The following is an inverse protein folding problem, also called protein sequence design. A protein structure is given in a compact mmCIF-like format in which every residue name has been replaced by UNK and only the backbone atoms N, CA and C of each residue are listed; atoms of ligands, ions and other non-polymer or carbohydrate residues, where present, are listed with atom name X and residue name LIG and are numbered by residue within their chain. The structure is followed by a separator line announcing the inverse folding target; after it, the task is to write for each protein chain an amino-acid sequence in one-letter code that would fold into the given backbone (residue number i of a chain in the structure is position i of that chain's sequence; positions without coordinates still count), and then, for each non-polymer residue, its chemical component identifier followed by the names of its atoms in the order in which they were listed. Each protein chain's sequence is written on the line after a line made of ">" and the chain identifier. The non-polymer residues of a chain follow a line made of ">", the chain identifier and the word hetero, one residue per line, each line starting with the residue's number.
data_IF_332565356236
#
_entry.id   IF_332565356236
#
_cell.length_a   1.000
_cell.length_b   1.000
_cell.length_c   1.000
_cell.angle_alpha   90.00
_cell.angle_beta   90.00
_cell.angle_gamma   90.00
#
_symmetry.space_group_name_H-M   'P 1'
#
loop_
_entity.id
_entity.type
_entity.pdbx_description
1 polymer ?
#
# COMPACT_ATOMS: atom_id res chain seq x y z
N UNK A 1 -44.25 10.55 37.84
CA UNK A 1 -42.69 10.59 37.06
C UNK A 1 -42.70 9.80 36.32
N UNK A 2 -43.22 10.97 35.32
CA UNK A 2 -43.65 9.66 33.27
C UNK A 2 -41.89 9.88 33.06
N UNK A 3 -41.80 8.92 32.52
CA UNK A 3 -40.89 8.40 31.40
C UNK A 3 -41.57 8.83 30.23
N UNK A 4 -40.82 9.68 29.75
CA UNK A 4 -41.03 9.95 28.18
C UNK A 4 -40.31 9.14 27.37
N UNK A 5 -41.69 8.26 26.95
CA UNK A 5 -40.81 7.13 26.20
C UNK A 5 -41.00 7.27 24.53
N UNK A 6 -40.35 8.71 24.50
CA UNK A 6 -39.67 9.34 22.86
C UNK A 6 -37.82 8.90 22.43
N UNK A 7 -37.37 8.49 23.47
CA UNK A 7 -36.24 8.71 23.00
C UNK A 7 -35.81 6.91 23.18
N UNK A 8 -36.59 6.29 22.30
CA UNK A 8 -36.19 4.71 21.31
C UNK A 8 -34.98 5.36 20.41
N UNK A 9 -34.05 5.75 20.93
CA UNK A 9 -32.61 5.91 19.86
C UNK A 9 -33.29 4.76 18.48
N UNK A 10 -33.07 4.89 17.34
CA UNK A 10 -33.49 4.20 16.13
C UNK A 10 -32.81 2.57 16.28
N UNK A 11 -33.35 1.93 15.97
CA UNK A 11 -32.99 0.83 15.52
C UNK A 11 -32.46 0.31 14.36
N UNK A 12 -31.17 0.49 14.71
CA UNK A 12 -30.56 0.37 13.20
C UNK A 12 -30.57 -1.35 13.18
N UNK A 13 -30.39 -1.25 11.18
CA UNK A 13 -30.14 -2.82 11.14
C UNK A 13 -29.26 -2.81 9.94
N UNK A 14 -28.60 -3.88 9.71
CA UNK A 14 -27.76 -4.43 8.53
C UNK A 14 -28.05 -3.92 7.49
N UNK A 15 -27.53 -3.35 6.15
CA UNK A 15 -27.97 -2.61 5.25
C UNK A 15 -28.66 -1.21 5.11
N UNK A 16 -28.97 -0.76 6.30
CA UNK A 16 -29.43 0.56 6.61
C UNK A 16 -28.27 1.53 5.68
N UNK A 17 -29.09 2.50 5.50
CA UNK A 17 -28.20 3.24 4.57
C UNK A 17 -28.19 4.68 5.61
N UNK A 18 -27.06 4.98 5.74
CA UNK A 18 -26.74 6.20 7.26
C UNK A 18 -25.10 7.42 6.84
N UNK A 19 -26.06 8.19 7.63
CA UNK A 19 -24.83 9.26 7.36
C UNK A 19 -24.23 9.67 8.86
N UNK A 20 -23.01 9.98 8.82
CA UNK A 20 -22.56 10.95 10.44
C UNK A 20 -23.23 12.17 9.62
N UNK A 21 -23.42 12.72 11.42
CA UNK A 21 -24.05 13.74 12.02
C UNK A 21 -22.84 15.11 11.63
N UNK A 22 -23.53 16.40 11.59
CA UNK A 22 -22.09 17.10 12.34
C UNK A 22 -21.64 17.18 13.45
N UNK A 23 -20.46 17.52 13.19
CA UNK A 23 -19.53 17.57 14.54
C UNK A 23 -18.87 16.01 14.83
N UNK A 24 -18.90 14.66 14.17
CA UNK A 24 -18.73 13.70 14.25
C UNK A 24 -17.36 13.17 13.28
N UNK A 25 -16.24 12.93 14.78
CA UNK A 25 -15.13 12.96 14.09
C UNK A 25 -14.92 11.39 14.24
N UNK A 26 -13.50 11.08 13.22
CA UNK A 26 -12.70 9.64 13.77
C UNK A 26 -12.64 9.29 14.88
N UNK A 27 -12.59 8.28 15.77
CA UNK A 27 -12.18 8.40 16.84
C UNK A 27 -10.54 7.77 17.11
N UNK A 28 -9.91 7.75 16.14
CA UNK A 28 -8.40 7.20 15.48
C UNK A 28 -7.73 8.25 15.35
N UNK A 29 -8.21 8.89 14.06
CA UNK A 29 -7.34 9.89 13.51
C UNK A 29 -7.72 11.27 14.11
N UNK A 30 -8.91 11.68 14.54
CA UNK A 30 -9.52 12.97 14.77
C UNK A 30 -9.70 13.65 13.72
N UNK A 31 -10.47 12.98 12.53
CA UNK A 31 -10.80 13.22 11.08
C UNK A 31 -12.37 13.93 10.98
N UNK A 32 -12.30 14.78 10.75
CA UNK A 32 -14.10 15.04 10.63
C UNK A 32 -14.81 14.53 9.52
N UNK A 33 -15.42 13.17 10.31
CA UNK A 33 -16.34 12.44 8.86
C UNK A 33 -17.71 13.34 9.41
N UNK A 34 -18.13 14.18 9.39
CA UNK A 34 -19.60 14.88 9.08
C UNK A 34 -19.94 14.88 7.68
N UNK A 35 -21.03 13.95 7.56
CA UNK A 35 -21.90 14.15 6.17
C UNK A 35 -21.01 12.75 5.72
N UNK A 36 -20.41 11.89 5.99
CA UNK A 36 -19.61 10.87 5.65
C UNK A 36 -20.76 9.72 5.41
N UNK A 37 -21.43 8.85 4.30
CA UNK A 37 -22.36 7.89 4.03
C UNK A 37 -21.55 6.38 3.96
N UNK A 38 -22.42 5.73 4.37
CA UNK A 38 -22.45 4.65 4.26
C UNK A 38 -23.86 3.86 4.16
N UNK A 39 -23.01 2.11 4.47
CA UNK A 39 -24.16 1.35 4.63
C UNK A 39 -23.98 0.33 6.12
N UNK A 40 -25.07 0.15 6.60
CA UNK A 40 -24.21 -0.41 7.98
C UNK A 40 -23.94 -2.11 7.32
N UNK A 41 -22.67 -2.69 7.89
CA UNK A 41 -22.36 -3.91 7.72
C UNK A 41 -22.43 -4.39 8.73
N UNK A 42 -22.60 -3.97 9.81
CA UNK A 42 -22.36 -4.38 11.53
C UNK A 42 -23.23 -3.90 12.44
N UNK A 43 -24.49 -4.68 13.19
CA UNK A 43 -24.21 -3.72 14.40
C UNK A 43 -23.93 -4.58 16.17
N UNK A 44 -23.45 -3.36 16.89
CA UNK A 44 -23.76 -3.89 18.34
C UNK A 44 -24.34 -2.98 19.11
N UNK A 45 -25.80 -3.90 19.42
CA UNK A 45 -26.50 -3.00 19.94
C UNK A 45 -26.12 -2.80 21.70
N UNK A 46 -25.21 -4.24 21.97
CA UNK A 46 -25.09 -3.77 23.51
C UNK A 46 -23.99 -2.40 23.93
N UNK A 47 -23.50 -2.48 22.92
CA UNK A 47 -22.48 -1.00 22.32
C UNK A 47 -22.86 0.11 22.39
N UNK A 48 -23.99 0.12 21.60
CA UNK A 48 -24.82 1.32 20.51
C UNK A 48 -23.61 1.44 19.42
N UNK A 49 -23.08 0.52 18.74
CA UNK A 49 -22.14 1.26 17.65
C UNK A 49 -23.12 0.55 16.40
N UNK A 50 -22.52 0.90 15.59
CA UNK A 50 -22.70 0.38 14.30
C UNK A 50 -21.38 0.39 13.32
N UNK A 51 -20.79 -0.83 12.53
CA UNK A 51 -20.25 -0.33 11.74
C UNK A 51 -20.72 -0.07 10.33
N UNK A 52 -20.45 1.02 9.74
CA UNK A 52 -20.39 1.51 8.59
C UNK A 52 -19.62 1.20 7.44
N UNK A 53 -19.66 0.37 6.31
CA UNK A 53 -18.72 0.37 5.02
C UNK A 53 -19.36 1.67 4.49
N UNK A 54 -18.23 2.53 4.20
CA UNK A 54 -18.40 3.49 3.42
C UNK A 54 -18.87 3.44 1.69
N UNK A 55 -19.65 4.80 1.50
CA UNK A 55 -19.74 4.21 0.16
C UNK A 55 -19.12 4.45 -0.94
N UNK A 56 -19.21 4.57 -2.33
CA UNK A 56 -17.71 4.99 -3.47
C UNK A 56 -17.43 6.89 -2.98
N UNK A 57 -18.82 7.63 -2.71
CA UNK A 57 -18.73 9.01 -3.10
C UNK A 57 -17.77 9.88 -1.81
N UNK A 58 -18.42 8.27 -0.58
CA UNK A 58 -17.17 9.00 0.83
C UNK A 58 -15.83 8.37 0.08
N UNK A 59 -15.23 7.09 0.22
CA UNK A 59 -14.16 6.78 -0.36
C UNK A 59 -13.51 7.92 -1.39
N UNK A 60 -14.04 8.50 -2.50
CA UNK A 60 -13.32 9.42 -3.56
C UNK A 60 -12.90 10.71 -2.90
N UNK A 61 -13.88 10.74 -1.90
CA UNK A 61 -13.73 12.27 -0.89
C UNK A 61 -12.41 12.10 0.04
N UNK A 62 -12.53 10.88 0.76
CA UNK A 62 -11.85 10.88 1.99
C UNK A 62 -10.22 11.64 1.35
N UNK A 63 -9.87 11.85 2.52
CA UNK A 63 -8.29 12.67 2.50
C UNK A 63 -7.29 11.67 1.77
N UNK A 64 -6.44 11.71 1.31
CA UNK A 64 -5.63 10.78 1.15
C UNK A 64 -4.63 10.36 2.36
N UNK A 65 -4.52 11.47 3.03
CA UNK A 65 -3.31 11.33 3.83
C UNK A 65 -4.24 9.85 5.18
N UNK A 66 -5.49 10.22 5.09
CA UNK A 66 -6.33 9.32 5.96
C UNK A 66 -6.05 7.68 5.47
N UNK A 67 -6.09 7.82 4.25
CA UNK A 67 -5.64 6.35 3.53
C UNK A 67 -4.57 5.77 3.61
N UNK A 68 -3.48 6.66 3.56
CA UNK A 68 -1.98 6.23 3.78
C UNK A 68 -2.18 6.24 5.16
N UNK A 69 -1.92 6.90 6.00
CA UNK A 69 -2.29 6.57 7.81
C UNK A 69 -3.17 5.19 7.77
N UNK A 70 -3.96 4.77 7.50
CA UNK A 70 -4.52 3.41 7.87
C UNK A 70 -3.84 2.06 7.22
N UNK A 71 -3.39 2.62 5.69
CA UNK A 71 -2.39 1.65 5.28
C UNK A 71 -1.07 1.17 6.41
N UNK A 72 -0.85 2.16 6.86
CA UNK A 72 0.81 2.28 7.18
C UNK A 72 0.64 1.69 9.28
N UNK A 73 -0.89 2.04 9.73
CA UNK A 73 -1.29 1.72 10.88
C UNK A 73 -1.73 -0.24 10.88
N UNK A 74 -1.79 -0.39 9.76
CA UNK A 74 -2.81 -1.87 9.33
C UNK A 74 -4.59 -1.30 9.61
N UNK A 75 -5.08 -0.82 9.78
CA UNK A 75 -6.40 -0.22 9.89
C UNK A 75 -7.33 -0.30 8.49
N UNK A 76 -8.29 -0.53 8.78
CA UNK A 76 -9.36 -0.44 7.63
C UNK A 76 -9.89 1.15 7.35
N UNK A 77 -9.78 1.69 6.30
CA UNK A 77 -10.15 2.98 5.59
C UNK A 77 -11.37 2.76 5.61
N UNK A 78 -12.14 1.27 4.76
CA UNK A 78 -13.11 1.16 4.11
C UNK A 78 -14.07 1.42 4.46
N UNK A 79 -14.00 0.84 6.37
CA UNK A 79 -15.26 0.67 7.41
C UNK A 79 -15.05 1.55 8.63
N UNK A 80 -15.98 1.90 9.34
CA UNK A 80 -15.55 2.55 10.83
C UNK A 80 -16.96 2.44 11.76
N UNK A 81 -16.54 2.09 13.26
CA UNK A 81 -17.57 1.42 13.59
C UNK A 81 -18.03 3.25 14.38
N UNK A 82 -19.19 3.45 14.65
CA UNK A 82 -19.63 4.92 14.91
C UNK A 82 -21.15 4.74 16.09
N UNK A 83 -20.94 5.33 16.50
CA UNK A 83 -22.07 5.40 18.02
C UNK A 83 -23.60 5.82 17.01
N UNK A 84 -24.65 4.98 17.73
CA UNK A 84 -25.83 4.89 17.05
C UNK A 84 -26.98 6.25 17.34
N UNK A 85 -26.06 7.18 18.13
CA UNK A 85 -26.76 8.96 18.11
C UNK A 85 -25.70 9.75 16.95
N UNK A 86 -24.73 9.07 16.13
CA UNK A 86 -23.65 9.73 15.35
C UNK A 86 -24.50 9.65 14.10
N UNK A 87 -25.05 8.87 14.17
CA UNK A 87 -25.68 8.32 12.65
C UNK A 87 -27.28 9.10 12.44
N UNK A 88 -27.47 9.41 11.02
CA UNK A 88 -29.13 9.77 10.69
C UNK A 88 -29.39 8.91 9.39
N UNK A 89 -30.49 8.56 8.81
CA UNK A 89 -30.97 8.39 7.81
C UNK A 89 -30.39 8.55 6.87
N UNK A 90 -30.38 8.15 5.72
CA UNK A 90 -29.86 8.81 3.89
C UNK A 90 -30.23 7.69 2.86
N UNK A 91 -30.09 8.38 1.99
CA UNK A 91 -31.01 7.31 1.03
C UNK A 91 -29.33 7.20 0.22
N UNK A 92 -29.84 5.99 -0.27
CA UNK A 92 -28.26 5.45 -1.14
C UNK A 92 -28.13 6.56 -2.33
N UNK A 93 -26.95 6.67 -2.78
CA UNK A 93 -26.25 7.38 -3.64
C UNK A 93 -25.38 6.46 -4.77
N UNK A 94 -24.83 5.33 -4.41
CA UNK A 94 -24.21 4.21 -5.86
C UNK A 94 -24.50 2.60 -4.82
N UNK A 95 -24.08 2.28 -5.75
CA UNK A 95 -23.90 0.46 -6.05
C UNK A 95 -23.11 -0.15 -5.27
N UNK A 96 -22.82 -1.67 -5.05
CA UNK A 96 -21.87 -2.23 -4.61
C UNK A 96 -20.86 -2.34 -5.72
N UNK A 97 -21.40 -2.24 -7.00
CA UNK A 97 -20.03 -2.32 -7.86
C UNK A 97 -19.74 -1.08 -7.79
N UNK A 98 -20.04 -0.30 -8.40
CA UNK A 98 -19.51 1.46 -7.71
C UNK A 98 -18.56 1.55 -6.60
N UNK A 99 -18.71 1.01 -5.32
CA UNK A 99 -17.84 0.75 -4.32
C UNK A 99 -16.75 0.06 -4.47
N UNK A 100 -16.82 -1.15 -5.17
CA UNK A 100 -16.02 -2.16 -5.58
C UNK A 100 -14.89 -1.82 -6.48
N UNK A 101 -14.89 -1.10 -7.24
CA UNK A 101 -14.59 -0.25 -8.62
C UNK A 101 -13.81 1.01 -7.53
N UNK A 102 -14.50 1.48 -6.68
CA UNK A 102 -13.27 2.57 -6.21
C UNK A 102 -12.62 2.00 -5.16
N UNK A 103 -12.73 1.13 -4.43
CA UNK A 103 -11.91 0.54 -3.42
C UNK A 103 -10.54 -0.03 -4.26
N UNK A 104 -10.57 -0.55 -5.21
CA UNK A 104 -10.03 -1.20 -6.37
C UNK A 104 -8.90 0.03 -7.07
N UNK A 105 -9.34 1.33 -7.40
CA UNK A 105 -9.17 2.57 -7.49
C UNK A 105 -8.59 2.68 -6.70
N UNK A 106 -8.66 2.91 -5.28
CA UNK A 106 -7.89 3.75 -4.12
C UNK A 106 -6.46 2.50 -3.52
N UNK A 107 -7.06 1.13 -4.37
CA UNK A 107 -5.57 0.38 -3.35
C UNK A 107 -4.81 0.39 -4.53
N UNK A 108 -4.93 0.77 -5.86
CA UNK A 108 -3.85 1.06 -7.05
C UNK A 108 -3.14 2.23 -6.75
N UNK A 109 -3.97 2.84 -6.35
CA UNK A 109 -3.08 4.62 -6.29
C UNK A 109 -2.65 4.48 -4.70
N UNK A 110 -2.48 3.80 -3.61
CA UNK A 110 -2.20 4.02 -2.86
C UNK A 110 -1.04 2.37 -1.75
N UNK A 111 -1.11 2.08 -3.34
CA UNK A 111 -0.14 0.92 -3.41
C UNK A 111 1.09 0.91 -2.81
N UNK A 112 1.82 0.22 -1.61
CA UNK A 112 2.85 -0.22 -0.66
C UNK A 112 2.82 1.30 0.17
N UNK A 113 1.36 1.91 0.31
CA UNK A 113 1.39 3.01 1.46
C UNK A 113 1.91 2.09 2.83
N UNK A 114 1.73 1.25 3.04
CA UNK A 114 2.11 0.66 4.44
C UNK A 114 3.26 0.14 4.76
N UNK A 115 4.18 0.65 3.71
CA UNK A 115 5.87 0.91 3.60
C UNK A 115 5.99 2.33 4.35
N UNK A 116 5.05 3.02 4.83
CA UNK A 116 5.48 4.26 5.16
C UNK A 116 6.10 5.50 3.77
N UNK A 117 7.53 5.77 4.44
CA UNK A 117 7.93 6.81 4.10
C UNK A 117 8.95 6.32 2.47
N UNK A 118 8.92 4.78 2.48
CA UNK A 118 9.52 3.93 1.51
C UNK A 118 8.98 3.65 0.48
N UNK A 119 7.57 3.25 0.96
CA UNK A 119 6.24 3.03 0.37
C UNK A 119 5.80 4.53 -0.83
N UNK A 120 6.16 5.95 -0.46
CA UNK A 120 6.07 7.08 -0.62
C UNK A 120 6.97 7.26 -1.46
N UNK A 121 8.34 6.65 -1.93
CA UNK A 121 9.64 6.86 -2.53
C UNK A 121 9.73 5.96 -3.69
N UNK A 122 9.07 4.69 -3.92
CA UNK A 122 8.75 3.96 -4.21
C UNK A 122 7.62 4.11 -5.52
N UNK A 123 6.03 4.46 -4.74
CA UNK A 123 5.22 5.23 -5.47
C UNK A 123 5.60 6.26 -6.54
N UNK A 124 6.56 7.18 -5.82
CA UNK A 124 7.39 7.94 -6.73
C UNK A 124 7.96 7.87 -7.76
N UNK A 125 8.48 6.47 -7.76
CA UNK A 125 9.26 5.96 -8.91
C UNK A 125 8.63 5.21 -10.24
N UNK A 126 7.43 4.49 -9.46
CA UNK A 126 6.61 3.44 -10.53
C UNK A 126 5.14 4.34 -10.22
N UNK A 127 5.21 6.26 -10.48
CA UNK A 127 4.21 7.06 -10.77
C UNK A 127 3.56 6.34 -11.91
N UNK A 128 2.12 6.07 -11.89
CA UNK A 128 1.09 5.95 -13.51
C UNK A 128 0.85 4.89 -13.96
N UNK A 129 2.44 3.52 -13.11
CA UNK A 129 2.22 2.30 -13.20
C UNK A 129 1.17 1.37 -12.45
N UNK A 130 0.40 0.67 -13.38
CA UNK A 130 -0.65 -0.61 -12.70
C UNK A 130 0.27 -0.94 -11.42
N UNK A 131 0.10 -1.46 -10.11
CA UNK A 131 0.62 -2.32 -9.19
C UNK A 131 1.13 -3.57 -9.74
N UNK A 132 0.25 -3.72 -10.68
CA UNK A 132 0.00 -5.29 -11.22
C UNK A 132 0.97 -5.74 -12.72
N UNK A 133 1.40 -4.48 -13.64
CA UNK A 133 1.73 -4.57 -14.57
C UNK A 133 3.15 -4.99 -13.88
N UNK A 134 3.58 -5.70 -13.05
CA UNK A 134 5.11 -5.88 -13.13
C UNK A 134 6.22 -5.87 -14.28
N UNK A 135 5.89 -5.80 -15.22
CA UNK A 135 7.06 -5.70 -16.30
C UNK A 135 7.37 -4.07 -16.61
N UNK A 136 5.94 -3.22 -16.56
CA UNK A 136 6.30 -2.12 -16.44
C UNK A 136 6.79 -1.29 -15.44
N UNK A 137 6.44 -1.62 -14.40
CA UNK A 137 7.15 -1.57 -13.26
C UNK A 137 8.83 -1.57 -13.14
N UNK A 138 9.11 -2.86 -13.51
CA UNK A 138 10.67 -3.45 -14.31
C UNK A 138 11.24 -2.46 -15.28
N UNK A 139 10.90 -1.94 -15.83
CA UNK A 139 11.17 -1.21 -17.07
C UNK A 139 10.87 0.48 -15.88
N UNK A 140 10.38 0.60 -15.29
CA UNK A 140 10.42 2.10 -14.48
C UNK A 140 11.66 1.82 -13.77
N UNK A 141 12.16 1.04 -12.94
CA UNK A 141 13.45 0.68 -12.32
C UNK A 141 14.67 0.72 -12.81
N UNK A 142 14.62 0.14 -14.08
CA UNK A 142 15.50 -0.06 -14.86
C UNK A 142 16.02 1.17 -15.41
N UNK A 143 15.02 2.02 -15.75
CA UNK A 143 15.15 3.53 -16.51
C UNK A 143 15.58 4.68 -15.13
N UNK A 144 15.40 4.48 -14.09
CA UNK A 144 15.78 5.12 -12.57
C UNK A 144 17.20 4.57 -12.68
N UNK A 145 17.40 3.45 -12.16
CA UNK A 145 18.31 2.78 -12.05
C UNK A 145 19.76 3.35 -13.38
N UNK A 146 19.55 3.40 -14.24
CA UNK A 146 20.13 4.11 -15.30
C UNK A 146 20.38 5.20 -15.51
N UNK A 147 19.58 6.18 -14.66
CA UNK A 147 19.74 7.44 -15.07
C UNK A 147 20.50 7.83 -13.30
N UNK A 148 20.65 6.87 -12.13
CA UNK A 148 20.80 7.73 -11.27
C UNK A 148 22.05 6.95 -10.63
N UNK A 149 22.21 5.52 -10.88
CA UNK A 149 23.39 4.72 -11.02
C UNK A 149 24.81 5.37 -11.39
N UNK A 150 25.96 5.68 -10.47
CA UNK A 150 26.82 5.75 -10.89
C UNK A 150 27.57 3.97 -10.98
N UNK A 151 28.15 3.48 -12.00
CA UNK A 151 29.20 2.29 -12.09
C UNK A 151 30.38 2.60 -12.55
N UNK A 152 31.40 1.97 -11.90
CA UNK A 152 31.23 0.65 -11.11
C UNK A 152 30.49 1.07 -9.54
N UNK A 153 29.75 0.27 -8.78
CA UNK A 153 28.98 0.40 -7.34
C UNK A 153 29.95 -0.65 -6.58
N UNK A 154 30.39 -0.34 -5.49
CA UNK A 154 30.61 -1.57 -4.18
C UNK A 154 29.53 -1.86 -3.75
N UNK A 155 29.20 -3.63 -3.54
CA UNK A 155 27.78 -3.74 -3.28
C UNK A 155 28.29 -4.79 -2.16
N UNK A 156 27.04 -5.11 -1.47
CA UNK A 156 27.11 -6.58 -0.75
C UNK A 156 26.11 -7.62 -1.30
N UNK A 157 26.29 -8.92 -1.10
CA UNK A 157 25.69 -9.44 -1.25
C UNK A 157 24.63 -9.89 0.25
N UNK A 158 23.58 -9.79 0.44
CA UNK A 158 22.80 -9.44 1.77
C UNK A 158 21.39 -10.64 1.78
N UNK A 159 21.61 -11.20 0.46
CA UNK A 159 20.05 -12.13 0.72
C UNK A 159 20.76 -13.46 0.03
N UNK A 160 20.60 -15.01 0.53
CA UNK A 160 21.57 -16.38 -0.53
C UNK A 160 21.20 -16.22 -1.95
N UNK A 161 22.23 -16.09 -2.65
CA UNK A 161 22.71 -16.11 -3.95
C UNK A 161 21.92 -17.28 -4.67
N UNK A 162 21.74 -17.41 -5.90
CA UNK A 162 21.71 -18.64 -6.94
C UNK A 162 23.14 -19.16 -6.46
N UNK A 163 23.12 -20.99 -6.59
CA UNK A 163 24.02 -21.66 -6.03
C UNK A 163 24.76 -21.62 -7.54
N UNK A 164 24.94 -21.67 -8.18
CA UNK A 164 25.36 -21.19 -10.15
C UNK A 164 26.15 -20.47 -9.74
N UNK A 165 25.84 -19.06 -9.26
CA UNK A 165 26.69 -18.00 -8.81
C UNK A 165 27.96 -17.66 -8.61
N UNK A 166 28.63 -18.57 -7.64
CA UNK A 166 29.85 -18.20 -7.23
C UNK A 166 29.66 -17.74 -6.17
N UNK A 167 28.82 -16.79 -5.88
CA UNK A 167 28.73 -15.50 -4.78
C UNK A 167 28.69 -16.56 -3.36
N UNK A 168 28.68 -15.90 -2.17
CA UNK A 168 28.26 -16.45 -0.96
C UNK A 168 27.52 -15.08 -0.46
N UNK A 169 26.76 -15.31 0.98
CA UNK A 169 26.16 -14.00 1.46
C UNK A 169 27.67 -13.26 1.94
N UNK A 170 27.16 -11.95 2.52
CA UNK A 170 28.04 -11.41 2.43
C UNK A 170 29.23 -11.22 1.70
N UNK A 171 29.55 -11.52 0.39
CA UNK A 171 30.77 -11.04 -0.25
C UNK A 171 30.49 -9.80 -1.16
N UNK A 172 31.70 -8.88 -0.77
CA UNK A 172 31.85 -7.77 -1.35
C UNK A 172 32.30 -7.89 -2.90
N UNK A 173 30.80 -7.48 -3.95
CA UNK A 173 31.40 -7.45 -5.48
C UNK A 173 31.03 -5.71 -5.81
N UNK A 174 31.55 -5.83 -6.73
CA UNK A 174 31.20 -4.37 -7.28
C UNK A 174 30.17 -4.83 -8.66
N UNK A 175 29.11 -3.79 -8.30
CA UNK A 175 27.66 -3.78 -9.35
C UNK A 175 28.59 -2.87 -10.47
N UNK A 176 28.80 -3.84 -11.96
CA UNK A 176 29.02 -3.23 -13.15
C UNK A 176 28.08 -2.66 -14.14
N UNK A 177 26.58 -3.54 -14.17
CA UNK A 177 25.80 -3.18 -14.94
C UNK A 177 24.46 -3.82 -14.59
N UNK A 178 23.40 -2.88 -15.18
CA UNK A 178 21.81 -3.87 -14.77
C UNK A 178 22.00 -3.75 -16.79
N UNK A 179 21.64 -5.59 -16.83
CA UNK A 179 21.37 -5.72 -18.21
C UNK A 179 20.10 -6.31 -18.80
N UNK A 180 18.98 -6.45 -17.71
CA UNK A 180 18.20 -6.70 -18.10
C UNK A 180 17.04 -7.04 -17.41
N UNK A 181 15.75 -7.11 -17.42
CA UNK A 181 15.22 -7.96 -16.58
C UNK A 181 14.19 -9.15 -16.67
N UNK A 182 13.50 -9.74 -15.59
CA UNK A 182 12.65 -10.66 -15.90
C UNK A 182 11.95 -10.72 -14.60
N UNK A 183 9.96 -11.47 -15.54
CA UNK A 183 8.94 -11.09 -14.31
C UNK A 183 9.24 -12.31 -13.15
N UNK A 184 10.46 -13.52 -13.32
CA UNK A 184 10.27 -13.78 -12.09
C UNK A 184 11.75 -13.44 -11.13
N UNK A 185 12.89 -13.11 -12.08
CA UNK A 185 13.94 -12.63 -11.42
C UNK A 185 14.30 -11.40 -10.87
N UNK A 186 13.37 -10.39 -11.37
CA UNK A 186 13.41 -8.78 -11.43
C UNK A 186 14.41 -8.70 -12.55
N UNK A 187 15.62 -7.08 -11.38
CA UNK A 187 16.23 -6.74 -12.70
C UNK A 187 17.65 -7.32 -11.88
N UNK A 188 18.26 -7.73 -13.44
CA UNK A 188 19.42 -8.29 -13.54
C UNK A 188 20.80 -7.68 -13.48
N UNK A 189 21.76 -7.78 -12.64
CA UNK A 189 23.02 -7.49 -12.25
C UNK A 189 24.11 -7.85 -12.53
N UNK A 190 25.05 -7.66 -13.30
CA UNK A 190 26.14 -8.08 -13.80
C UNK A 190 26.83 -8.32 -12.65
N UNK A 191 27.53 -8.10 -11.70
CA UNK A 191 28.64 -8.37 -10.58
C UNK A 191 30.31 -8.83 -10.86
N UNK A 192 30.91 -8.00 -10.60
CA UNK A 192 32.22 -8.63 -10.49
C UNK A 192 32.86 -8.87 -8.75
N UNK A 193 33.18 -10.45 -8.75
CA UNK A 193 33.75 -10.50 -7.47
C UNK A 193 36.00 -10.42 -7.82
N UNK A 194 36.36 -10.66 -8.86
CA UNK A 194 37.58 -10.68 -8.64
C UNK A 194 37.69 -10.25 -10.13
N UNK A 195 39.34 -9.71 -10.44
CA UNK A 195 39.20 -9.52 -11.95
C UNK A 195 38.95 -10.60 -13.27
N UNK A 196 38.11 -10.25 -13.87
CA UNK A 196 37.58 -10.95 -15.27
C UNK A 196 36.25 -12.15 -14.27
N UNK A 197 36.33 -12.02 -13.13
CA UNK A 197 35.16 -13.17 -12.60
C UNK A 197 33.84 -12.46 -12.95
N UNK A 198 32.72 -12.10 -13.58
CA UNK A 198 31.59 -11.56 -14.12
C UNK A 198 30.37 -12.35 -14.20
N UNK A 199 29.45 -12.16 -13.08
CA UNK A 199 28.24 -13.12 -13.16
C UNK A 199 27.31 -12.57 -13.19
N UNK A 200 25.87 -12.74 -13.38
CA UNK A 200 24.76 -11.97 -13.33
C UNK A 200 23.99 -12.76 -12.31
N UNK A 201 23.16 -12.27 -11.19
CA UNK A 201 22.45 -12.31 -10.00
C UNK A 201 21.11 -11.09 -9.94
N UNK A 202 20.03 -11.45 -9.50
CA UNK A 202 19.23 -10.74 -9.21
C UNK A 202 19.52 -9.15 -8.65
N UNK A 203 19.14 -8.42 -8.89
CA UNK A 203 19.29 -6.96 -8.18
C UNK A 203 18.72 -6.81 -6.90
N UNK A 204 17.96 -7.23 -6.55
CA UNK A 204 17.55 -7.58 -5.03
C UNK A 204 17.95 -8.03 -3.97
N UNK A 205 19.26 -9.30 -4.78
CA UNK A 205 19.95 -9.90 -3.26
C UNK A 205 21.19 -8.93 -2.85
N UNK A 206 21.44 -7.78 -3.54
CA UNK A 206 22.63 -6.71 -3.44
C UNK A 206 22.09 -5.28 -2.43
N UNK A 207 22.79 -4.87 -1.57
CA UNK A 207 22.95 -3.99 -1.02
C UNK A 207 24.20 -2.72 -1.15
N UNK A 208 23.89 -2.07 -1.18
CA UNK A 208 25.46 -0.85 -1.25
C UNK A 208 26.23 -1.19 -0.08
N UNK A 209 27.38 -0.90 -0.25
CA UNK A 209 28.40 -1.01 0.78
C UNK A 209 28.65 -0.19 1.94
N UNK A 210 28.07 1.18 1.47
CA UNK A 210 28.00 2.78 1.92
C UNK A 210 25.91 2.25 2.52
N UNK A 211 26.33 1.84 3.54
CA UNK A 211 24.43 2.51 3.82
C UNK A 211 23.67 3.68 3.90
N UNK A 212 24.77 4.69 4.03
CA UNK A 212 24.21 6.34 4.38
C UNK A 212 24.06 6.74 3.07
N UNK A 213 24.36 5.84 1.95
CA UNK A 213 24.31 6.98 1.07
C UNK A 213 22.55 6.65 -0.32
N UNK A 214 22.86 7.52 -1.07
CA UNK A 214 21.77 7.36 -2.05
C UNK A 214 21.61 6.50 -2.63
N UNK A 215 22.78 5.73 -3.24
CA UNK A 215 22.59 3.95 -4.02
C UNK A 215 21.57 3.03 -2.91
N UNK A 216 22.37 3.33 -1.37
CA UNK A 216 21.99 2.26 -0.65
C UNK A 216 20.14 2.56 -0.50
N UNK A 217 19.53 3.67 -0.23
CA UNK A 217 18.46 3.94 -0.11
C UNK A 217 17.57 3.51 -1.80
N UNK A 218 18.26 3.82 -3.11
CA UNK A 218 17.50 3.04 -4.07
C UNK A 218 17.56 1.56 -4.29
N UNK A 219 18.52 0.89 -4.20
CA UNK A 219 19.17 -0.61 -4.45
C UNK A 219 17.46 -1.16 -3.00
N UNK A 220 17.82 -0.83 -1.71
CA UNK A 220 16.91 -0.98 -0.61
C UNK A 220 15.33 -0.85 -1.24
N UNK A 221 14.80 0.59 -1.68
CA UNK A 221 13.48 0.56 -1.83
C UNK A 221 12.89 -0.25 -3.52
N UNK A 222 13.84 -0.59 -3.62
CA UNK A 222 13.88 -1.50 -5.15
C UNK A 222 13.27 -2.83 -4.67
N UNK A 223 14.71 -3.25 -3.77
CA UNK A 223 14.49 -4.98 -3.02
C UNK A 223 12.88 -4.92 -2.06
N UNK A 224 13.06 -3.89 -1.55
CA UNK A 224 11.49 -3.94 -0.92
C UNK A 224 10.74 -3.29 -1.75
N UNK A 225 10.60 -3.12 -2.99
CA UNK A 225 9.58 -3.41 -3.82
C UNK A 225 9.12 -4.70 -4.21
N UNK A 226 10.48 -5.30 -4.89
CA UNK A 226 10.66 -6.80 -5.15
C UNK A 226 9.91 -7.72 -4.00
N UNK A 227 10.27 -7.82 -3.46
CA UNK A 227 9.47 -8.78 -2.43
C UNK A 227 8.10 -7.94 -1.74
N UNK A 228 7.32 -7.21 -1.91
CA UNK A 228 6.05 -6.57 -2.00
C UNK A 228 5.36 -6.36 -2.85
N UNK A 229 5.91 -6.74 -4.44
CA UNK A 229 5.52 -6.20 -5.68
C UNK A 229 3.88 -7.32 -5.63
N UNK A 230 3.49 -8.47 -5.37
CA UNK A 230 2.16 -9.57 -5.44
C UNK A 230 1.44 -9.37 -4.37
N UNK A 231 1.12 -7.93 -3.38
CA UNK A 231 0.29 -7.88 -2.53
C UNK A 231 -0.66 -7.15 -3.03
N UNK A 232 -1.04 -7.09 -4.04
CA UNK A 232 -2.08 -6.38 -4.97
C UNK A 232 -2.70 -7.23 -6.16
N UNK A 233 -1.94 -8.31 -6.07
CA UNK A 233 -3.07 -10.13 -7.07
C UNK A 233 -3.58 -10.79 -5.98
N UNK A 234 -4.98 -10.25 -5.70
CA UNK A 234 -5.71 -10.72 -5.57
C UNK A 234 -6.06 -11.44 -6.15
N UNK A 235 -5.74 -12.91 -6.32
CA UNK A 235 -6.13 -14.34 -6.75
C UNK A 235 -7.64 -13.69 -6.34
N UNK A 236 -8.89 -13.45 -7.51
CA UNK A 236 -10.01 -14.06 -7.48
C UNK A 236 -10.41 -15.38 -7.29
N UNK A 237 -10.25 -16.17 -6.46
CA UNK A 237 -10.66 -17.35 -7.21
C UNK A 237 -12.66 -17.36 -7.24
#
# INVERSE_FOLDING_TARGET
>A
MLIHLDDISPVWQVDDVVRARQGVADPDLDVDVSGWQGRIIEVLPEERLACVAWDSHTLRNMPARMIEECEENGMDWRTMYLAFEDLERAEPRDTEADVAATIAELERRHAWAYLGEQGKRIRRILKGIDPTDIEAALRAWQRFFKQRLRLPLNVVVFEPPPPESGLALDDRVKLRAIRGATPDEGLLAEVEKRRQERVQVPLFILQAAKESSKPAQWLDDYSTWWHNRHRFVVEFD
#
